data_IF_490061558818
#
_entry.id   IF_490061558818
#
_cell.length_a   1.000
_cell.length_b   1.000
_cell.length_c   1.000
_cell.angle_alpha   90.00
_cell.angle_beta   90.00
_cell.angle_gamma   90.00
#
_symmetry.space_group_name_H-M   'P 1'
#
loop_
_entity.id
_entity.type
_entity.pdbx_description
1 polymer ?
#
# COMPACT_ATOMS: atom_id res chain seq x y z
N UNK A 1 27.08 -19.81 0.11
CA UNK A 1 26.17 -19.26 -0.25
C UNK A 1 26.26 -18.66 -1.86
N UNK A 2 25.46 -19.17 -2.61
CA UNK A 2 25.75 -18.82 -4.19
C UNK A 2 24.70 -17.58 -4.84
N UNK A 3 26.20 -16.40 -5.13
CA UNK A 3 25.67 -15.21 -5.45
C UNK A 3 24.66 -15.71 -6.55
N UNK A 4 23.25 -14.91 -6.66
CA UNK A 4 22.23 -14.71 -7.81
C UNK A 4 22.90 -13.98 -8.69
N UNK A 5 22.45 -14.66 -10.17
CA UNK A 5 23.09 -13.91 -11.29
C UNK A 5 21.91 -12.83 -11.74
N UNK A 6 22.59 -11.87 -12.80
CA UNK A 6 21.90 -10.53 -12.54
C UNK A 6 20.12 -10.80 -12.72
N UNK A 7 20.14 -11.44 -13.76
CA UNK A 7 18.66 -12.31 -14.13
C UNK A 7 17.76 -13.18 -13.12
N UNK A 8 18.60 -13.73 -12.39
CA UNK A 8 17.90 -14.46 -11.36
C UNK A 8 17.40 -13.01 -10.14
N UNK A 9 18.38 -12.10 -9.63
CA UNK A 9 18.23 -10.70 -9.08
C UNK A 9 16.78 -10.07 -9.47
N UNK A 10 16.90 -9.87 -10.75
CA UNK A 10 15.70 -9.10 -11.34
C UNK A 10 14.47 -9.97 -11.40
N UNK A 11 14.34 -11.36 -11.33
CA UNK A 11 13.27 -11.86 -11.24
C UNK A 11 12.33 -12.05 -9.85
N UNK A 12 13.71 -12.19 -9.19
CA UNK A 12 13.43 -12.22 -7.62
C UNK A 12 12.51 -10.65 -7.19
N UNK A 13 13.20 -9.65 -7.48
CA UNK A 13 12.65 -8.36 -7.41
C UNK A 13 11.42 -8.19 -8.13
N UNK A 14 11.03 -8.57 -9.03
CA UNK A 14 9.84 -8.33 -9.56
C UNK A 14 8.73 -9.53 -9.01
N UNK A 15 9.35 -10.77 -8.51
CA UNK A 15 8.48 -11.62 -7.91
C UNK A 15 7.83 -11.16 -6.80
N UNK A 16 8.04 -10.03 -5.70
CA UNK A 16 7.74 -9.60 -4.81
C UNK A 16 6.65 -8.31 -4.94
N UNK A 17 7.40 -7.39 -6.08
CA UNK A 17 5.91 -6.48 -6.64
C UNK A 17 5.38 -7.20 -7.00
N UNK A 18 5.33 -8.23 -7.76
CA UNK A 18 4.14 -9.03 -8.40
C UNK A 18 2.86 -9.38 -7.59
N UNK A 19 3.29 -10.02 -6.48
CA UNK A 19 3.19 -10.41 -5.70
C UNK A 19 1.86 -9.43 -4.19
N UNK A 20 2.65 -8.09 -4.42
CA UNK A 20 2.00 -6.76 -3.69
C UNK A 20 0.86 -6.47 -4.83
N UNK A 21 1.03 -6.13 -5.56
CA UNK A 21 0.17 -6.29 -7.09
C UNK A 21 -0.98 -6.61 -7.02
N UNK A 22 -0.55 -8.35 -6.65
CA UNK A 22 -1.64 -9.08 -6.68
C UNK A 22 -2.77 -9.06 -5.37
N UNK A 23 -2.03 -8.78 -4.60
CA UNK A 23 -2.95 -8.69 -3.19
C UNK A 23 -3.65 -7.08 -3.12
N UNK A 24 -2.92 -6.28 -3.72
CA UNK A 24 -4.00 -4.95 -3.65
C UNK A 24 -5.42 -5.35 -4.72
N UNK A 25 -5.13 -5.93 -5.53
CA UNK A 25 -6.29 -6.44 -6.64
C UNK A 25 -6.99 -7.06 -5.65
N UNK A 26 -7.06 -8.26 -5.27
CA UNK A 26 -7.32 -8.85 -4.40
C UNK A 26 -8.63 -8.17 -3.35
N UNK A 27 -7.36 -6.64 -2.34
CA UNK A 27 -8.34 -6.38 -1.85
C UNK A 27 -9.25 -5.87 -1.81
N UNK A 28 -9.61 -5.56 -3.38
CA UNK A 28 -10.42 -4.44 -3.76
C UNK A 28 -11.94 -5.48 -4.78
N UNK A 29 -11.88 -6.86 -4.10
CA UNK A 29 -12.77 -7.97 -5.32
C UNK A 29 -13.46 -7.92 -4.43
N UNK A 30 -15.01 -7.86 -5.10
CA UNK A 30 -16.20 -8.58 -4.42
C UNK A 30 -16.75 -7.25 -3.58
N UNK A 31 -16.45 -6.13 -3.47
CA UNK A 31 -16.85 -4.51 -3.20
C UNK A 31 -17.23 -3.86 -4.03
N UNK A 32 -18.52 -3.35 -3.81
CA UNK A 32 -19.46 -2.47 -4.37
C UNK A 32 -18.78 -0.89 -4.26
N UNK A 33 -19.12 -0.15 -5.17
CA UNK A 33 -18.96 1.15 -5.50
C UNK A 33 -18.92 2.62 -3.61
N UNK A 34 -19.75 1.86 -3.63
CA UNK A 34 -20.03 2.60 -1.86
C UNK A 34 -18.65 2.01 -0.76
N UNK A 35 -18.41 0.70 -0.45
CA UNK A 35 -17.53 0.33 0.50
C UNK A 35 -15.64 0.58 -0.24
N UNK A 36 -16.13 0.26 -1.61
CA UNK A 36 -14.67 1.26 -1.82
C UNK A 36 -14.14 2.54 -1.79
N UNK A 37 -15.13 3.25 -2.18
CA UNK A 37 -15.25 4.71 -1.77
C UNK A 37 -15.19 5.63 -0.37
N UNK A 38 -15.78 4.45 0.67
CA UNK A 38 -15.99 5.08 2.11
C UNK A 38 -14.31 5.27 2.74
N UNK A 39 -14.36 6.67 2.88
CA UNK A 39 -13.58 7.04 4.01
C UNK A 39 -13.09 5.79 5.51
N UNK A 40 -12.42 5.28 5.76
CA UNK A 40 -12.71 4.60 7.20
C UNK A 40 -11.53 5.01 8.24
N UNK A 41 -10.65 6.39 8.00
CA UNK A 41 -9.43 6.94 8.84
C UNK A 41 -9.70 7.88 8.96
N UNK A 42 -9.32 9.01 10.11
CA UNK A 42 -9.53 10.40 10.49
C UNK A 42 -8.63 11.42 8.86
N UNK A 43 -7.87 10.45 8.15
CA UNK A 43 -7.34 10.93 6.57
C UNK A 43 -8.29 10.86 5.79
N UNK A 44 -8.85 10.00 5.90
CA UNK A 44 -9.85 10.32 4.31
C UNK A 44 -9.43 9.13 4.10
N UNK A 45 -8.55 7.80 4.51
CA UNK A 45 -7.92 7.00 3.37
C UNK A 45 -9.73 5.67 2.98
N UNK A 46 -9.26 5.75 2.01
CA UNK A 46 -10.33 4.73 1.44
C UNK A 46 -10.07 3.49 0.25
N UNK A 47 -9.79 2.51 -0.26
CA UNK A 47 -9.84 1.46 -0.68
C UNK A 47 -9.24 2.10 -2.67
N UNK A 48 -10.19 2.58 -3.07
CA UNK A 48 -9.96 3.08 -4.22
C UNK A 48 -9.47 4.31 -4.87
N UNK A 49 -9.49 5.24 -4.21
CA UNK A 49 -8.12 6.15 -3.27
C UNK A 49 -6.86 5.60 -3.65
N UNK A 50 -6.75 4.56 -2.93
CA UNK A 50 -4.82 3.63 -2.63
C UNK A 50 -4.55 2.98 -4.12
N UNK A 51 -5.75 2.45 -4.97
CA UNK A 51 -5.62 1.97 -6.34
C UNK A 51 -5.34 2.79 -6.77
N UNK A 52 -5.91 4.47 -6.92
CA UNK A 52 -6.23 5.28 -7.88
C UNK A 52 -4.06 5.99 -7.80
N UNK A 53 -3.95 5.68 -6.16
CA UNK A 53 -1.99 6.54 -6.23
C UNK A 53 -1.64 5.62 -6.13
N UNK A 54 -1.54 4.15 -6.65
CA UNK A 54 -0.77 3.25 -7.04
C UNK A 54 -0.61 2.94 -8.03
N UNK A 55 -1.74 3.87 -9.21
CA UNK A 55 -1.63 3.80 -10.29
C UNK A 55 -0.53 4.63 -10.79
N UNK A 56 -0.35 5.62 -10.12
CA UNK A 56 0.41 7.34 -10.09
C UNK A 56 1.58 6.35 -10.07
N UNK A 57 2.10 6.07 -9.12
CA UNK A 57 3.17 5.62 -8.86
C UNK A 57 3.81 4.79 -10.05
N UNK A 58 2.87 3.53 -10.04
CA UNK A 58 3.11 2.38 -11.40
C UNK A 58 4.18 3.69 -12.36
N UNK A 59 3.07 4.26 -13.26
CA UNK A 59 3.07 4.90 -14.56
C UNK A 59 4.45 6.17 -14.07
N UNK A 60 4.33 6.63 -13.21
CA UNK A 60 5.30 7.36 -12.69
C UNK A 60 6.81 7.38 -12.42
N UNK A 61 7.16 6.27 -11.85
CA UNK A 61 8.21 5.12 -12.02
C UNK A 61 8.56 4.45 -13.09
N UNK A 62 7.88 3.61 -13.61
CA UNK A 62 7.95 3.02 -14.56
C UNK A 62 7.44 3.65 -16.48
N UNK A 63 7.14 4.42 -16.35
CA UNK A 63 7.02 5.35 -17.83
C UNK A 63 7.81 6.41 -17.85
N UNK A 64 7.60 7.26 -16.89
CA UNK A 64 7.56 8.55 -17.19
C UNK A 64 9.14 8.66 -16.94
N UNK A 65 9.65 8.39 -15.84
CA UNK A 65 10.98 8.08 -15.53
C UNK A 65 11.81 7.96 -16.52
N UNK A 66 11.30 6.99 -17.48
CA UNK A 66 11.91 6.17 -18.42
C UNK A 66 11.90 6.85 -20.15
N UNK A 67 10.69 8.09 -20.24
CA UNK A 67 10.41 9.11 -20.87
C UNK A 67 9.18 8.28 -21.67
N UNK A 68 8.83 7.06 -21.70
CA UNK A 68 7.88 6.38 -22.39
C UNK A 68 5.96 6.63 -22.01
N UNK A 69 5.68 6.45 -23.33
CA UNK A 69 4.04 6.78 -23.40
C UNK A 69 3.76 6.36 -21.57
N UNK A 70 2.89 7.13 -21.39
CA UNK A 70 1.38 6.83 -20.37
C UNK A 70 0.45 7.48 -20.58
N UNK A 71 -0.68 7.12 -20.39
CA UNK A 71 -1.85 7.77 -20.17
C UNK A 71 -1.74 9.75 -19.44
N UNK A 72 -2.13 10.42 -20.22
CA UNK A 72 -2.48 11.50 -19.55
C UNK A 72 -2.59 12.35 -18.22
N UNK A 73 -1.88 12.09 -17.44
CA UNK A 73 -2.11 12.22 -16.19
C UNK A 73 -1.97 13.34 -15.32
N UNK A 74 -2.61 14.54 -16.02
CA UNK A 74 -2.87 16.14 -16.28
C UNK A 74 -3.85 16.43 -14.91
N UNK A 75 -4.51 15.17 -14.66
CA UNK A 75 -5.84 14.92 -13.53
C UNK A 75 -5.13 14.59 -12.33
N UNK A 76 -3.61 14.39 -12.01
CA UNK A 76 -2.60 14.05 -10.93
C UNK A 76 -2.09 15.28 -10.96
N UNK A 77 -2.40 16.19 -11.45
CA UNK A 77 -1.27 17.49 -10.64
C UNK A 77 -1.57 18.18 -9.63
N UNK A 78 -0.40 17.40 -8.88
CA UNK A 78 -0.50 18.16 -7.01
C UNK A 78 -0.98 19.38 -6.97
N UNK A 79 -0.86 20.16 -8.14
CA UNK A 79 -0.50 22.07 -8.43
C UNK A 79 -2.14 22.32 -7.39
N UNK A 80 -3.31 21.91 -7.77
CA UNK A 80 -4.46 22.31 -7.08
C UNK A 80 -5.04 21.43 -5.66
N UNK A 81 -4.29 20.16 -5.59
CA UNK A 81 -5.09 19.17 -4.63
C UNK A 81 -4.18 18.07 -4.60
N UNK A 82 -3.07 18.08 -3.39
CA UNK A 82 -1.84 17.96 -3.26
C UNK A 82 -2.27 15.99 -2.89
N UNK A 83 -3.39 15.30 -2.61
CA UNK A 83 -4.11 14.31 -2.23
C UNK A 83 -5.13 13.50 -3.59
N UNK A 84 -4.96 14.42 -4.90
CA UNK A 84 -6.19 14.10 -5.89
C UNK A 84 -6.21 12.35 -6.44
N UNK A 85 -4.67 12.17 -6.23
CA UNK A 85 -4.57 10.55 -6.32
C UNK A 85 -4.99 9.90 -5.24
N UNK A 86 -5.46 10.34 -4.08
CA UNK A 86 -5.86 9.70 -3.31
C UNK A 86 -7.42 9.37 -2.95
N UNK A 87 -8.26 9.70 -4.04
CA UNK A 87 -9.27 9.43 -3.89
C UNK A 87 -10.40 9.81 -5.26
N UNK A 88 -11.11 8.90 -5.39
CA UNK A 88 -11.80 9.36 -6.64
C UNK A 88 -13.20 10.11 -7.05
N UNK A 89 -13.19 10.87 -7.47
CA UNK A 89 -14.28 12.22 -7.85
C UNK A 89 -15.50 11.30 -8.23
N UNK A 90 -16.98 11.93 -8.18
CA UNK A 90 -18.22 11.33 -8.82
C UNK A 90 -18.27 11.10 -10.13
N UNK A 91 -17.79 11.40 -10.67
CA UNK A 91 -17.64 10.84 -12.21
C UNK A 91 -17.00 9.54 -12.98
N UNK A 92 -15.66 9.72 -11.82
CA UNK A 92 -14.63 8.49 -12.34
C UNK A 92 -15.34 7.44 -11.38
N UNK A 93 -15.31 6.61 -12.39
CA UNK A 93 -16.16 4.94 -11.90
C UNK A 93 -14.63 3.86 -11.10
N UNK A 94 -15.50 2.95 -10.38
CA UNK A 94 -14.62 2.20 -9.49
C UNK A 94 -14.00 0.96 -10.59
N UNK A 95 -14.35 0.64 -11.33
CA UNK A 95 -14.44 -0.70 -12.39
C UNK A 95 -13.30 0.18 -13.70
N UNK A 96 -13.28 1.55 -13.56
CA UNK A 96 -12.45 2.25 -14.90
C UNK A 96 -10.93 1.94 -14.02
N UNK A 97 -11.00 2.96 -12.91
CA UNK A 97 -10.13 3.14 -11.75
C UNK A 97 -9.00 1.94 -11.53
N UNK A 98 -9.25 0.80 -11.20
CA UNK A 98 -9.33 -0.55 -10.77
C UNK A 98 -8.40 -0.92 -12.50
N UNK A 99 -9.09 -0.90 -13.58
CA UNK A 99 -8.70 -1.27 -14.87
C UNK A 99 -7.24 -0.24 -15.65
N UNK A 100 -7.20 0.96 -14.76
CA UNK A 100 -6.22 1.74 -14.60
C UNK A 100 -5.23 1.21 -14.21
N UNK A 101 -5.23 0.77 -13.05
CA UNK A 101 -4.08 0.24 -12.45
C UNK A 101 -3.42 -0.89 -13.18
N UNK A 102 -4.27 -2.24 -13.51
CA UNK A 102 -4.52 -3.26 -14.29
C UNK A 102 -3.25 -3.00 -15.29
N UNK A 103 -3.88 -1.48 -16.14
CA UNK A 103 -2.81 -1.54 -17.82
C UNK A 103 -1.57 -0.61 -17.02
N UNK A 104 -1.37 0.23 -15.82
CA UNK A 104 -0.54 0.45 -15.29
C UNK A 104 0.78 -0.73 -15.26
N UNK A 105 0.22 -1.28 -14.36
CA UNK A 105 1.12 -3.13 -14.26
C UNK A 105 1.68 -3.85 -15.43
N UNK A 106 0.70 -3.92 -16.20
CA UNK A 106 1.08 -4.43 -18.16
C UNK A 106 1.93 -3.61 -18.07
N UNK A 107 1.94 -2.45 -18.71
CA UNK A 107 3.37 -0.81 -18.96
C UNK A 107 4.36 -1.49 -18.17
N UNK A 108 4.36 -0.92 -16.87
CA UNK A 108 5.26 -1.42 -15.97
C UNK A 108 6.17 -2.56 -16.08
N UNK A 109 5.75 -4.06 -16.56
CA UNK A 109 5.81 -5.04 -16.80
C UNK A 109 6.65 -4.89 -17.89
N UNK A 110 6.09 -4.63 -19.07
CA UNK A 110 7.12 -4.17 -20.33
C UNK A 110 8.20 -3.47 -20.29
N UNK A 111 8.18 -2.65 -19.52
CA UNK A 111 9.26 -1.82 -19.18
C UNK A 111 10.37 -2.58 -18.96
N UNK A 112 9.93 -3.11 -17.46
CA UNK A 112 10.51 -3.77 -16.71
C UNK A 112 11.51 -5.31 -17.76
N UNK A 113 11.14 -5.79 -18.66
CA UNK A 113 11.21 -6.58 -19.64
C UNK A 113 12.16 -6.08 -20.43
N UNK A 114 12.04 -5.05 -21.38
CA UNK A 114 13.16 -4.46 -22.05
C UNK A 114 14.31 -3.66 -21.67
N UNK A 115 14.27 -3.17 -20.22
CA UNK A 115 15.27 -2.63 -19.44
C UNK A 115 16.32 -3.64 -18.29
N UNK A 116 17.68 -3.35 -18.59
CA UNK A 116 18.35 -3.89 -17.51
C UNK A 116 18.31 -3.27 -16.23
N UNK A 117 18.35 -4.20 -15.34
CA UNK A 117 18.74 -3.38 -13.64
C UNK A 117 19.23 -2.65 -14.00
N UNK A 118 20.52 -1.71 -14.16
CA UNK A 118 21.28 -0.72 -13.68
C UNK A 118 20.49 0.00 -15.54
N UNK A 119 19.69 -0.38 -16.14
CA UNK A 119 19.41 1.09 -16.67
C UNK A 119 18.97 2.19 -16.05
N UNK A 120 19.47 3.35 -16.19
CA UNK A 120 19.26 5.01 -15.57
C UNK A 120 17.98 5.02 -16.10
N UNK A 121 17.79 5.86 -14.78
CA UNK A 121 16.01 6.26 -15.18
C UNK A 121 16.49 8.09 -14.26
N UNK A 122 15.43 8.96 -14.94
CA UNK A 122 14.91 9.53 -14.56
C UNK A 122 13.84 10.62 -13.46
N UNK A 123 13.82 9.93 -12.60
CA UNK A 123 12.42 10.59 -11.73
C UNK A 123 12.58 12.17 -11.84
N UNK A 124 10.99 12.61 -12.22
CA UNK A 124 11.19 14.50 -12.28
C UNK A 124 11.12 14.37 -10.99
N UNK A 125 10.80 14.20 -10.00
CA UNK A 125 10.80 14.89 -8.68
C UNK A 125 12.04 14.59 -7.46
N UNK A 126 13.08 13.77 -8.07
CA UNK A 126 14.52 13.48 -7.25
C UNK A 126 16.04 14.45 -8.28
N UNK A 127 16.08 14.23 -7.13
CA UNK A 127 17.44 15.64 -8.02
C UNK A 127 18.53 14.61 -8.53
N UNK A 128 18.70 13.24 -7.93
CA UNK A 128 19.82 12.62 -9.00
C UNK A 128 19.42 11.40 -9.98
N UNK A 129 19.95 11.31 -10.81
CA UNK A 129 19.47 10.00 -11.32
C UNK A 129 19.84 8.62 -10.48
N UNK A 130 18.88 7.75 -11.30
CA UNK A 130 18.34 6.27 -10.19
C UNK A 130 18.53 5.31 -11.81
N UNK A 131 18.23 4.20 -10.90
CA UNK A 131 18.29 2.84 -11.65
C UNK A 131 16.89 2.05 -11.57
N UNK A 132 16.65 1.36 -12.87
CA UNK A 132 15.87 0.46 -12.77
C UNK A 132 15.88 -0.55 -11.68
N UNK A 133 16.39 -1.13 -11.24
CA UNK A 133 16.79 -2.28 -9.61
C UNK A 133 16.17 -0.88 -8.61
N UNK A 134 17.11 0.60 -8.28
CA UNK A 134 15.87 1.07 -7.46
C UNK A 134 14.79 1.58 -7.58
N UNK A 135 14.13 1.53 -8.82
CA UNK A 135 12.90 1.90 -8.97
C UNK A 135 11.74 0.72 -8.65
N UNK A 136 12.42 -0.72 -8.84
CA UNK A 136 11.50 -2.08 -8.35
C UNK A 136 11.54 -1.64 -6.80
N UNK A 137 12.81 -1.59 -6.28
CA UNK A 137 12.50 -1.95 -5.41
C UNK A 137 11.93 -0.50 -4.32
N UNK A 138 11.90 0.73 -4.72
CA UNK A 138 11.01 1.34 -4.19
C UNK A 138 9.44 1.54 -4.50
N UNK A 139 8.93 1.09 -5.30
CA UNK A 139 7.58 0.63 -5.72
C UNK A 139 7.38 -0.49 -5.12
N UNK A 140 8.10 -1.59 -4.55
CA UNK A 140 7.59 -2.60 -4.00
C UNK A 140 7.73 -2.55 -2.59
N UNK A 141 8.70 -1.63 -1.95
CA UNK A 141 8.81 -1.15 -0.84
C UNK A 141 7.03 -0.14 -0.58
N UNK A 142 6.88 1.06 -1.41
CA UNK A 142 5.68 2.21 -1.29
C UNK A 142 4.27 1.16 -1.72
N UNK A 143 4.35 0.05 -2.51
CA UNK A 143 3.26 -0.32 -2.58
C UNK A 143 2.78 -1.35 -1.67
N UNK A 144 3.85 -2.09 -1.11
CA UNK A 144 3.91 -2.60 0.51
C UNK A 144 3.33 -2.06 1.88
N UNK A 145 3.67 -0.52 1.63
CA UNK A 145 3.32 0.30 2.67
C UNK A 145 1.55 0.79 2.92
N UNK A 146 1.09 0.68 1.45
CA UNK A 146 -0.07 1.23 1.12
C UNK A 146 -0.86 -0.15 1.40
N UNK A 147 -0.65 -1.46 0.91
CA UNK A 147 -1.37 -2.81 1.56
C UNK A 147 -1.47 -3.05 2.81
N UNK A 148 -0.31 -2.33 3.71
CA UNK A 148 -0.97 -2.16 5.40
C UNK A 148 -2.01 -1.65 5.72
N UNK A 149 -1.90 -0.29 4.93
CA UNK A 149 -3.33 0.59 5.00
C UNK A 149 -4.67 -0.01 4.38
N UNK A 150 -4.44 -0.79 3.61
CA UNK A 150 -5.68 -0.94 3.08
C UNK A 150 -5.95 -2.77 3.96
N UNK A 151 -4.77 -3.33 4.30
CA UNK A 151 -5.69 -4.05 5.45
C UNK A 151 -6.40 -3.70 6.56
N UNK A 152 -6.35 -2.79 6.96
CA UNK A 152 -6.65 -2.05 7.78
C UNK A 152 -8.14 -0.99 7.64
N UNK A 153 -8.47 -0.84 6.38
CA UNK A 153 -9.54 -0.40 5.76
C UNK A 153 -10.65 -1.38 5.41
N UNK A 154 -9.75 -3.23 4.55
CA UNK A 154 -10.65 -3.94 4.34
C UNK A 154 -11.37 -4.62 5.67
N UNK A 155 -10.29 -5.03 6.77
CA UNK A 155 -10.66 -5.54 8.03
C UNK A 155 -11.96 -4.93 8.48
N UNK A 156 -12.10 -3.47 8.29
CA UNK A 156 -13.60 -2.87 9.37
C UNK A 156 -14.14 -2.76 7.84
N UNK A 157 -14.41 -3.28 6.73
CA UNK A 157 -15.24 -3.29 5.91
C UNK A 157 -16.26 -4.85 5.72
N UNK A 158 -15.43 -5.85 5.99
CA UNK A 158 -15.90 -7.44 5.71
C UNK A 158 -15.02 -8.05 6.58
N UNK A 159 -14.19 -7.68 7.57
CA UNK A 159 -13.26 -8.39 8.00
C UNK A 159 -12.45 -9.16 7.46
N UNK A 160 -12.31 -8.79 6.04
CA UNK A 160 -10.61 -9.27 4.92
C UNK A 160 -9.54 -8.51 5.68
N UNK A 161 -8.55 -9.32 5.74
CA UNK A 161 -7.27 -8.95 5.63
C UNK A 161 -5.91 -10.30 5.33
N UNK A 162 -5.02 -9.40 5.15
CA UNK A 162 -3.69 -10.01 4.78
C UNK A 162 -3.07 -10.42 3.71
N UNK A 163 -2.58 -11.23 3.10
CA UNK A 163 -1.30 -11.54 1.77
C UNK A 163 -2.41 -11.75 0.36
N UNK A 164 -3.68 -12.55 0.86
CA UNK A 164 -4.03 -13.05 -0.23
C UNK A 164 -5.39 -13.62 0.05
N UNK A 165 -6.15 -13.98 -0.97
CA UNK A 165 -6.83 -14.72 -1.32
C UNK A 165 -7.16 -16.20 -0.24
N UNK A 166 -6.06 -16.86 -0.69
CA UNK A 166 -5.88 -18.24 -0.23
C UNK A 166 -4.82 -18.52 1.29
N UNK A 167 -3.87 -17.21 1.27
CA UNK A 167 -3.29 -16.82 2.43
C UNK A 167 -3.12 -15.83 2.64
N UNK A 168 -3.97 -15.52 4.22
CA UNK A 168 -3.59 -14.54 4.80
C UNK A 168 -2.75 -14.09 5.36
N UNK A 169 -1.85 -14.61 5.56
CA UNK A 169 -0.31 -14.82 6.57
C UNK A 169 -0.82 -14.61 7.93
N UNK A 170 -2.13 -14.62 8.28
CA UNK A 170 -2.86 -14.19 9.28
C UNK A 170 -2.66 -15.55 10.65
N UNK A 171 -2.23 -15.09 12.29
CA UNK A 171 -2.35 -16.34 13.06
C UNK A 171 -3.57 -16.29 13.66
N UNK A 172 -4.44 -17.07 13.93
CA UNK A 172 -5.56 -17.23 13.75
C UNK A 172 -6.53 -17.72 13.06
N UNK A 173 -7.52 -18.48 13.17
CA UNK A 173 -8.82 -18.93 12.47
C UNK A 173 -9.67 -18.95 13.05
N UNK A 174 -11.53 -18.18 12.04
CA UNK A 174 -12.08 -18.22 12.57
C UNK A 174 -12.46 -17.18 13.89
N UNK A 175 -13.97 -16.95 13.70
CA UNK A 175 -14.09 -15.23 14.31
C UNK A 175 -14.58 -15.59 15.98
N UNK A 176 -14.60 -17.02 15.97
CA UNK A 176 -14.46 -16.89 17.77
C UNK A 176 -12.55 -16.68 18.58
N UNK A 177 -11.91 -17.52 17.63
CA UNK A 177 -10.61 -16.99 17.99
C UNK A 177 -10.07 -15.34 18.25
N UNK A 178 -10.85 -14.67 17.11
CA UNK A 178 -10.40 -13.29 17.34
C UNK A 178 -11.00 -12.38 18.17
N UNK A 179 -12.60 -13.04 18.82
CA UNK A 179 -13.41 -12.30 19.78
C UNK A 179 -12.86 -12.65 21.20
N UNK A 180 -12.36 -14.15 21.57
CA UNK A 180 -11.45 -14.11 22.31
C UNK A 180 -10.26 -13.29 22.74
N UNK A 181 -9.67 -13.19 21.50
CA UNK A 181 -8.01 -12.60 21.68
C UNK A 181 -8.44 -11.16 21.54
N UNK A 182 -9.36 -11.05 20.96
CA UNK A 182 -9.39 -9.04 21.61
C UNK A 182 -9.99 -8.78 22.97
N UNK A 183 -10.96 -9.45 23.50
CA UNK A 183 -11.33 -9.55 24.97
C UNK A 183 -10.54 -9.66 25.47
N UNK A 184 -9.62 -10.56 25.80
CA UNK A 184 -7.92 -10.62 26.17
C UNK A 184 -7.70 -9.37 26.24
N UNK A 185 -6.82 -9.00 24.99
CA UNK A 185 -6.06 -7.83 24.73
C UNK A 185 -6.86 -6.43 25.31
N UNK A 186 -7.96 -6.05 25.33
CA UNK A 186 -9.01 -5.25 25.98
C UNK A 186 -8.79 -5.19 27.77
N UNK A 187 -8.76 -6.64 28.04
CA UNK A 187 -8.79 -6.60 29.37
C UNK A 187 -6.98 -6.28 29.68
N UNK A 188 -5.96 -6.49 29.26
CA UNK A 188 -4.68 -6.29 29.33
C UNK A 188 -4.30 -4.71 29.55
N UNK A 189 -5.07 -4.12 28.11
CA UNK A 189 -4.80 -2.39 28.26
C UNK A 189 -5.63 -1.81 29.17
N UNK A 190 -6.72 -2.18 29.72
CA UNK A 190 -7.32 -1.67 31.09
C UNK A 190 -6.29 -2.08 31.85
N UNK A 191 -5.94 -3.34 32.31
CA UNK A 191 -5.16 -3.71 33.55
C UNK A 191 -3.64 -2.61 33.68
N UNK A 192 -3.16 -2.39 32.53
CA UNK A 192 -1.79 -1.48 32.37
C UNK A 192 -2.50 -0.36 32.50
N UNK A 193 -3.49 0.05 32.60
CA UNK A 193 -3.49 1.83 32.54
C UNK A 193 -3.49 1.72 34.03
N UNK A 194 -4.57 0.87 34.97
CA UNK A 194 -4.26 0.95 35.95
C UNK A 194 -3.29 0.74 36.58
N UNK A 195 -2.60 0.29 36.39
CA UNK A 195 -0.96 -0.13 37.09
C UNK A 195 -0.17 1.09 36.60
N UNK A 196 0.09 1.79 35.57
CA UNK A 196 0.32 2.83 35.83
C UNK A 196 -0.11 4.17 37.10
N UNK A 197 -1.48 4.46 36.78
CA UNK A 197 -2.28 5.24 37.55
C UNK A 197 -1.65 4.63 38.75
N UNK A 198 -1.63 3.60 39.11
CA UNK A 198 -1.26 3.31 41.05
C UNK A 198 0.39 3.50 40.92
N UNK A 199 1.48 3.15 39.88
CA UNK A 199 2.80 3.87 40.07
C UNK A 199 3.02 5.33 40.22
N UNK A 200 2.20 6.31 39.41
CA UNK A 200 2.47 7.23 39.73
C UNK A 200 1.82 8.10 41.02
N UNK A 201 0.69 7.37 41.54
CA UNK A 201 0.41 7.40 42.80
C UNK A 201 1.36 7.17 43.85
N UNK A 202 1.78 6.20 43.59
CA UNK A 202 3.42 5.86 44.86
C UNK A 202 4.61 6.38 44.72
N UNK A 203 4.80 7.29 43.46
CA UNK A 203 5.88 7.75 43.30
C UNK A 203 5.65 9.36 42.66
N UNK A 204 4.48 10.70 43.71
CA UNK A 204 4.56 11.72 43.41
C UNK A 204 5.82 12.32 43.43
N UNK A 205 5.86 12.52 42.08
CA UNK A 205 7.18 13.95 41.85
C UNK A 205 7.38 14.61 43.27
N UNK A 206 8.31 14.64 44.03
CA UNK A 206 8.79 16.56 44.77
C UNK A 206 8.89 17.23 43.78
N UNK A 207 7.95 17.84 43.80
CA UNK A 207 7.73 19.63 43.31
C UNK A 207 8.80 20.39 44.18
N UNK A 208 9.88 20.49 43.48
CA UNK A 208 11.71 21.17 43.91
C UNK A 208 11.16 21.73 43.01
N UNK A 209 10.96 23.27 44.18
CA UNK A 209 10.68 24.87 44.19
C UNK A 209 11.72 25.18 43.07
#
# INVERSE_FOLDING_TARGET
>A
MSDSTPSQTKEILLSYLDTQRGSLLWKVEGLDEGQLRRPMTGTGTNLLGLVKHLTAVEYGYFQMSFGRPYPDLENLRMDADRNLDFYATAQERADEIIQGYRDAIAASRQTCAELDLDAVAQVPWWQEPTTLERLVVHVTVETARHLGHADIVREQIDGKAGLTATNDNMWGQGTEFWEEHLTRLRTLAKQAEVGALDAVAQNPKEDQN
#
